data_IF_720823139395
#
_entry.id   IF_720823139395
#
_cell.length_a   1.000
_cell.length_b   1.000
_cell.length_c   1.000
_cell.angle_alpha   90.00
_cell.angle_beta   90.00
_cell.angle_gamma   90.00
#
_symmetry.space_group_name_H-M   'P 1'
#
loop_
_entity.id
_entity.type
_entity.pdbx_description
1 polymer ?
#
# COMPACT_ATOMS: atom_id res chain seq x y z
N UNK A 1 0.77 -28.39 -50.10
CA UNK A 1 -0.04 -28.16 -49.43
C UNK A 1 0.54 -27.25 -47.91
N UNK A 2 -0.01 -26.15 -47.88
CA UNK A 2 0.80 -24.92 -47.24
C UNK A 2 0.60 -25.10 -45.93
N UNK A 3 0.81 -24.32 -44.73
CA UNK A 3 0.68 -24.26 -43.56
C UNK A 3 -0.07 -23.48 -42.91
N UNK A 4 -1.08 -24.23 -42.33
CA UNK A 4 -1.17 -23.29 -40.97
C UNK A 4 -1.07 -23.71 -39.90
N UNK A 5 -0.16 -23.28 -38.93
CA UNK A 5 0.67 -22.99 -37.73
C UNK A 5 -0.30 -22.05 -36.93
N UNK A 6 -1.45 -22.43 -36.33
CA UNK A 6 -2.21 -20.72 -35.51
C UNK A 6 -0.50 -20.40 -34.70
N UNK A 7 -0.77 -19.02 -34.93
CA UNK A 7 0.50 -18.60 -34.14
C UNK A 7 0.19 -18.82 -32.77
N UNK A 8 0.99 -19.70 -32.04
CA UNK A 8 0.42 -19.86 -30.17
C UNK A 8 0.90 -18.67 -29.81
N UNK A 9 0.66 -17.96 -29.17
CA UNK A 9 -0.08 -16.52 -28.36
C UNK A 9 1.53 -16.94 -27.15
N UNK A 10 2.94 -17.12 -27.83
CA UNK A 10 3.89 -16.84 -26.53
C UNK A 10 3.72 -16.24 -25.05
N UNK A 11 3.48 -16.64 -24.32
CA UNK A 11 3.25 -16.04 -23.13
C UNK A 11 4.20 -14.72 -23.24
N UNK A 12 3.92 -13.36 -22.49
CA UNK A 12 4.88 -12.06 -22.66
C UNK A 12 6.30 -12.73 -21.80
N UNK A 13 7.09 -12.57 -22.86
CA UNK A 13 8.39 -12.83 -21.82
C UNK A 13 8.42 -12.39 -20.31
N UNK A 14 8.77 -12.92 -19.71
CA UNK A 14 9.29 -12.76 -18.06
C UNK A 14 9.46 -10.97 -18.26
N UNK A 15 10.75 -10.43 -19.09
CA UNK A 15 10.69 -9.07 -19.07
C UNK A 15 9.67 -8.32 -19.85
N UNK A 16 8.56 -8.62 -20.83
CA UNK A 16 7.46 -7.54 -21.28
C UNK A 16 6.52 -7.90 -20.22
N UNK A 17 6.44 -8.83 -19.32
CA UNK A 17 5.09 -8.61 -18.14
C UNK A 17 5.95 -7.71 -17.29
N UNK A 18 7.14 -7.84 -16.87
CA UNK A 18 7.90 -6.71 -15.78
C UNK A 18 7.20 -5.34 -16.36
N UNK A 19 7.42 -4.67 -17.35
CA UNK A 19 7.33 -3.70 -18.24
C UNK A 19 6.44 -2.93 -18.21
N UNK A 20 5.05 -4.05 -18.64
CA UNK A 20 3.81 -3.89 -18.67
C UNK A 20 3.08 -3.61 -16.90
N UNK A 21 3.62 -4.37 -16.01
CA UNK A 21 3.31 -4.13 -14.74
C UNK A 21 3.87 -3.23 -14.21
N UNK A 22 4.63 -2.89 -14.44
CA UNK A 22 5.56 -1.33 -13.96
C UNK A 22 4.88 -0.21 -14.64
N UNK A 23 4.21 -0.10 -15.74
CA UNK A 23 3.75 1.06 -16.24
C UNK A 23 2.03 1.33 -15.98
N UNK A 24 1.54 0.05 -15.26
CA UNK A 24 0.14 -0.02 -14.84
C UNK A 24 -0.44 0.70 -13.63
N UNK A 25 -1.50 1.11 -13.00
CA UNK A 25 -1.60 2.04 -11.46
C UNK A 25 -1.32 0.96 -10.53
N UNK A 26 -1.81 1.59 -9.38
CA UNK A 26 -1.88 0.32 -8.01
C UNK A 26 -3.02 0.10 -8.07
N UNK A 27 -4.05 0.47 -8.90
CA UNK A 27 -5.75 -0.39 -8.67
C UNK A 27 -5.37 -1.05 -9.57
N UNK A 28 -4.65 -0.96 -10.59
CA UNK A 28 -4.92 -2.28 -12.04
C UNK A 28 -4.38 -3.15 -11.50
N UNK A 29 -2.77 -3.03 -11.23
CA UNK A 29 -2.15 -4.15 -10.36
C UNK A 29 -2.76 -4.94 -9.24
N UNK A 30 -3.43 -3.90 -8.17
CA UNK A 30 -4.63 -4.76 -7.18
C UNK A 30 -5.50 -5.60 -8.22
N UNK A 31 -6.34 -5.26 -9.24
CA UNK A 31 -6.97 -6.55 -9.99
C UNK A 31 -6.80 -7.50 -9.88
N UNK A 32 -4.97 -7.02 -10.99
CA UNK A 32 -4.28 -8.10 -11.74
C UNK A 32 -4.04 -9.07 -10.56
N UNK A 33 -3.42 -8.46 -9.27
CA UNK A 33 -3.31 -9.17 -7.97
C UNK A 33 -4.58 -10.15 -7.54
N UNK A 34 -5.82 -9.76 -7.49
CA UNK A 34 -7.18 -10.66 -7.27
C UNK A 34 -7.26 -11.62 -8.39
N UNK A 35 -7.16 -11.14 -9.36
CA UNK A 35 -7.57 -11.89 -10.60
C UNK A 35 -6.89 -13.07 -11.17
N UNK A 36 -5.70 -12.58 -11.48
CA UNK A 36 -4.10 -13.58 -11.60
C UNK A 36 -3.39 -13.72 -10.64
N UNK A 37 -4.09 -15.16 -9.98
CA UNK A 37 -2.52 -16.24 -8.61
C UNK A 37 -0.96 -15.86 -9.28
N UNK A 38 -1.42 -16.25 -10.54
CA UNK A 38 -0.07 -16.67 -11.68
C UNK A 38 1.22 -15.83 -11.22
N UNK A 39 0.31 -14.32 -11.22
CA UNK A 39 1.28 -13.81 -11.60
C UNK A 39 1.99 -12.40 -9.96
N UNK A 40 1.52 -13.35 -8.75
CA UNK A 40 1.62 -12.44 -7.50
C UNK A 40 3.11 -12.78 -7.27
N UNK A 41 3.89 -13.54 -7.65
CA UNK A 41 5.58 -13.69 -7.34
C UNK A 41 5.92 -12.46 -8.12
N UNK A 42 6.03 -11.89 -9.51
CA UNK A 42 6.27 -10.82 -10.09
C UNK A 42 5.72 -9.48 -9.71
N UNK A 43 4.40 -9.45 -9.29
CA UNK A 43 3.90 -8.09 -9.12
C UNK A 43 4.59 -7.80 -7.41
N UNK A 44 4.69 -8.67 -6.61
CA UNK A 44 4.90 -8.62 -5.65
C UNK A 44 6.29 -8.03 -4.81
N UNK A 45 7.45 -8.61 -6.26
CA UNK A 45 8.85 -7.66 -6.19
C UNK A 45 8.93 -6.44 -7.22
N UNK A 46 8.09 -5.96 -7.90
CA UNK A 46 7.96 -4.73 -8.75
C UNK A 46 7.58 -3.67 -7.98
N UNK A 47 8.28 -2.64 -7.45
CA UNK A 47 8.13 -1.46 -7.15
C UNK A 47 6.20 -0.77 -7.61
N UNK A 48 6.08 -0.24 -7.04
CA UNK A 48 4.47 1.13 -7.21
C UNK A 48 5.07 1.88 -7.55
N UNK A 49 4.62 2.18 -9.16
CA UNK A 49 4.64 4.10 -9.06
C UNK A 49 3.45 4.70 -8.91
N UNK A 50 3.40 5.74 -7.38
CA UNK A 50 2.56 5.88 -6.81
C UNK A 50 2.22 7.54 -6.93
N UNK A 51 1.05 7.73 -7.36
CA UNK A 51 1.08 9.25 -7.33
C UNK A 51 0.72 9.97 -5.70
N UNK A 52 -0.20 9.83 -5.15
CA UNK A 52 0.22 10.28 -3.33
C UNK A 52 0.02 9.09 -2.48
N UNK A 53 0.92 9.19 -1.63
CA UNK A 53 0.82 8.95 -0.26
C UNK A 53 0.84 9.97 0.86
N UNK A 54 -0.18 9.59 1.48
CA UNK A 54 -0.40 10.67 2.64
C UNK A 54 -0.86 8.99 3.98
N UNK A 55 0.21 9.85 4.81
CA UNK A 55 0.26 8.86 6.56
C UNK A 55 -0.45 10.34 7.03
N UNK A 56 -1.26 9.99 7.94
CA UNK A 56 -1.69 10.38 9.30
C UNK A 56 -2.38 9.94 10.19
N UNK A 57 -2.82 10.08 12.03
CA UNK A 57 -2.72 9.47 12.76
C UNK A 57 -3.90 8.40 12.39
N UNK A 58 -3.64 7.27 12.51
CA UNK A 58 -4.31 5.87 12.06
C UNK A 58 -5.08 5.89 10.84
N UNK A 59 -4.43 6.43 9.38
CA UNK A 59 -4.76 6.49 8.28
C UNK A 59 -3.54 6.60 6.84
N UNK A 60 -3.62 5.42 6.16
CA UNK A 60 -2.70 5.37 5.06
C UNK A 60 -3.94 5.57 4.04
N UNK A 61 -3.19 6.76 3.17
CA UNK A 61 -3.40 7.02 2.04
C UNK A 61 -2.62 6.67 0.65
N UNK A 62 -3.45 6.10 0.00
CA UNK A 62 -2.32 5.48 -1.56
C UNK A 62 -3.28 5.74 -2.52
N UNK A 63 -2.96 6.65 -3.00
CA UNK A 63 -3.58 7.47 -4.11
C UNK A 63 -5.13 8.23 -3.92
N UNK A 64 -6.07 7.17 -4.46
CA UNK A 64 -7.57 7.88 -4.17
C UNK A 64 -7.97 6.97 -2.83
N UNK A 65 -7.15 6.22 -2.08
CA UNK A 65 -7.55 5.01 -1.45
C UNK A 65 -7.42 5.27 -0.04
N UNK A 66 -8.19 5.61 0.93
CA UNK A 66 -8.13 6.08 2.59
C UNK A 66 -8.25 5.00 3.39
N UNK A 67 -6.83 4.08 3.99
CA UNK A 67 -7.12 3.12 4.58
C UNK A 67 -7.15 3.72 6.11
N UNK A 68 -8.51 3.61 6.73
CA UNK A 68 -7.97 3.66 8.11
C UNK A 68 -8.10 2.24 9.13
N UNK A 69 -7.57 2.60 10.20
CA UNK A 69 -7.13 1.52 10.80
C UNK A 69 -7.27 2.17 12.75
N UNK A 70 -8.46 1.69 12.93
CA UNK A 70 -9.00 1.15 14.27
C UNK A 70 -9.04 0.57 15.17
N UNK A 71 -8.77 0.93 16.23
CA UNK A 71 -9.01 -0.21 17.48
C UNK A 71 -10.12 -0.65 17.67
N UNK A 72 -10.80 -2.28 17.37
CA UNK A 72 -12.29 -2.40 17.71
C UNK A 72 -13.18 -1.80 18.73
N UNK A 73 -13.91 -1.18 18.73
CA UNK A 73 -14.68 -0.54 19.91
C UNK A 73 -15.38 -1.98 20.74
N UNK A 74 -15.15 -2.61 21.54
CA UNK A 74 -15.73 -3.27 22.13
C UNK A 74 -16.49 -2.76 23.28
N UNK A 75 -18.17 -2.64 22.97
CA UNK A 75 -19.03 -1.76 23.62
C UNK A 75 -18.66 -2.25 25.43
N UNK A 76 -19.01 -0.90 25.87
CA UNK A 76 -19.05 -1.01 27.59
C UNK A 76 -17.98 -1.84 28.31
N UNK A 77 -17.02 -1.39 29.09
CA UNK A 77 -16.60 -1.87 30.05
C UNK A 77 -15.47 -3.35 29.94
N UNK A 78 -14.49 -3.21 28.94
CA UNK A 78 -13.88 -3.54 28.90
C UNK A 78 -12.44 -2.70 28.11
N UNK A 79 -11.51 -2.57 29.28
CA UNK A 79 -10.11 -2.03 28.63
C UNK A 79 -9.32 -3.05 28.07
N UNK A 80 -9.67 -3.67 26.93
CA UNK A 80 -9.50 -4.55 26.23
C UNK A 80 -7.90 -4.38 25.52
N UNK A 81 -6.76 -4.69 26.18
CA UNK A 81 -6.09 -4.71 25.51
C UNK A 81 -5.99 -5.74 23.68
N UNK A 82 -6.91 -5.21 23.20
CA UNK A 82 -7.38 -5.90 22.22
C UNK A 82 -6.83 -5.99 20.86
N UNK A 83 -6.05 -6.87 20.73
CA UNK A 83 -4.91 -6.84 19.49
C UNK A 83 -5.55 -7.34 18.17
N UNK A 84 -6.66 -6.21 17.86
CA UNK A 84 -8.22 -6.59 17.07
C UNK A 84 -8.11 -5.03 16.29
N UNK A 85 -8.01 -4.80 15.16
CA UNK A 85 -8.03 -3.82 14.63
C UNK A 85 -9.25 -3.75 13.58
N UNK A 86 -10.21 -2.69 13.38
CA UNK A 86 -11.12 -2.84 12.40
C UNK A 86 -10.50 -1.83 11.50
N UNK A 87 -10.86 -2.04 10.19
CA UNK A 87 -9.97 -1.50 8.74
C UNK A 87 -11.16 -0.90 8.04
N UNK A 88 -11.27 0.30 7.22
CA UNK A 88 -12.13 0.65 6.54
C UNK A 88 -11.67 1.48 5.90
N UNK A 89 -12.03 1.39 4.26
CA UNK A 89 -11.33 1.63 3.14
C UNK A 89 -12.20 2.76 2.68
N UNK A 90 -11.96 4.02 2.41
CA UNK A 90 -12.42 4.95 1.80
C UNK A 90 -12.19 5.23 0.41
N UNK A 91 -12.98 5.37 -0.61
CA UNK A 91 -12.56 6.16 -1.92
C UNK A 91 -12.79 7.66 -2.05
N UNK A 92 -11.83 8.36 -1.79
CA UNK A 92 -12.19 9.73 -2.56
C UNK A 92 -12.41 10.29 -3.28
N UNK A 93 -12.72 9.92 -4.62
CA UNK A 93 -13.71 10.18 -5.66
C UNK A 93 -15.02 9.67 -5.52
N UNK A 94 -15.52 8.62 -4.91
CA UNK A 94 -16.84 8.57 -4.53
C UNK A 94 -17.36 8.53 -3.55
N UNK A 95 -16.45 8.75 -2.46
CA UNK A 95 -16.66 9.12 -1.02
C UNK A 95 -17.18 7.86 -0.50
N UNK A 96 -17.57 6.48 -1.14
CA UNK A 96 -17.69 5.37 -0.45
C UNK A 96 -17.15 4.66 0.16
N UNK A 97 -17.07 4.31 1.47
CA UNK A 97 -16.76 3.22 2.37
C UNK A 97 -16.72 2.04 2.17
N UNK A 98 -16.14 1.00 2.23
CA UNK A 98 -15.96 -0.64 2.42
C UNK A 98 -17.04 -0.82 3.90
N UNK A 99 -17.29 -2.02 3.64
CA UNK A 99 -17.89 -2.49 5.01
C UNK A 99 -16.67 -2.41 5.80
N UNK A 100 -16.78 -2.22 7.39
CA UNK A 100 -15.69 -2.22 8.37
C UNK A 100 -15.68 -4.05 7.92
N UNK A 101 -14.05 -4.21 8.12
CA UNK A 101 -13.20 -5.32 8.06
C UNK A 101 -12.58 -5.99 9.46
N UNK A 102 -12.21 -6.91 9.88
CA UNK A 102 -11.34 -7.01 11.35
C UNK A 102 -10.09 -7.98 11.03
N UNK A 103 -9.35 -7.73 11.41
CA UNK A 103 -7.31 -8.01 11.45
C UNK A 103 -7.63 -8.48 12.77
N UNK A 104 -7.02 -9.73 13.71
CA UNK A 104 -5.89 -9.85 14.81
C UNK A 104 -4.94 -9.50 14.57
N UNK A 105 -4.55 -8.23 15.00
CA UNK A 105 -3.47 -7.23 14.63
C UNK A 105 -4.10 -6.00 15.36
N UNK A 106 -2.97 -5.06 16.28
CA UNK A 106 -2.45 -4.34 16.48
C UNK A 106 -2.72 -3.36 15.26
N UNK A 107 -3.13 -2.06 15.79
CA UNK A 107 -3.49 -0.95 14.66
C UNK A 107 -2.39 -0.84 14.18
N UNK A 108 -1.35 -0.69 14.71
CA UNK A 108 0.34 0.06 14.18
C UNK A 108 0.97 -1.14 13.48
N UNK A 109 0.45 -2.64 13.81
CA UNK A 109 0.68 -4.11 12.76
C UNK A 109 0.11 -3.87 11.87
N UNK A 110 -0.99 -3.97 11.63
CA UNK A 110 -1.74 -3.38 10.18
C UNK A 110 -1.58 -2.76 9.41
N UNK A 111 -1.41 -1.48 10.12
CA UNK A 111 -1.09 -0.64 9.46
C UNK A 111 0.32 -0.38 8.89
N UNK A 112 1.32 -0.97 9.66
CA UNK A 112 2.89 -1.21 8.82
C UNK A 112 2.65 -2.09 7.89
N UNK A 113 1.75 -2.99 8.07
CA UNK A 113 1.73 -4.26 6.89
C UNK A 113 0.48 -3.58 5.74
N UNK A 114 0.09 -2.86 6.07
CA UNK A 114 -0.67 -2.13 4.91
C UNK A 114 0.39 -1.11 3.83
N UNK A 115 1.38 -0.45 4.50
CA UNK A 115 2.20 0.11 4.04
C UNK A 115 3.26 -0.68 3.24
N UNK A 116 3.66 -1.52 3.99
CA UNK A 116 4.62 -2.30 3.03
C UNK A 116 3.81 -3.32 2.00
N UNK A 117 2.47 -3.48 1.97
CA UNK A 117 2.60 -3.96 0.42
C UNK A 117 2.50 -3.05 -0.11
N UNK A 118 2.23 -1.82 -0.37
CA UNK A 118 2.22 -0.50 -1.32
C UNK A 118 3.57 0.25 -1.96
N UNK A 119 4.16 0.77 -0.40
CA UNK A 119 5.57 1.52 -0.11
C UNK A 119 6.52 0.59 -0.46
N UNK A 120 7.38 -0.19 -1.12
CA UNK A 120 8.35 -0.82 -1.47
C UNK A 120 9.37 -0.17 -1.84
N UNK A 121 10.93 -1.13 -1.83
CA UNK A 121 11.97 -0.55 -1.71
C UNK A 121 12.32 -0.16 -2.75
N UNK A 122 12.33 1.61 -3.61
CA UNK A 122 12.77 2.01 -4.72
C UNK A 122 11.09 2.82 -5.62
N UNK A 123 9.97 2.34 -4.16
CA UNK A 123 8.63 2.82 -5.01
C UNK A 123 9.07 4.15 -5.17
N UNK A 124 8.58 4.64 -6.87
CA UNK A 124 8.72 5.91 -7.19
C UNK A 124 7.36 7.02 -6.30
N UNK A 125 7.02 7.66 -6.27
CA UNK A 125 6.10 8.59 -5.55
C UNK A 125 6.05 10.37 -5.60
N UNK A 126 5.10 10.66 -6.51
CA UNK A 126 4.87 11.85 -6.71
C UNK A 126 4.43 12.66 -5.39
N UNK A 127 3.70 12.48 -4.67
CA UNK A 127 3.21 12.94 -3.61
C UNK A 127 3.40 12.44 -2.29
N UNK A 128 4.26 12.69 -1.44
CA UNK A 128 4.57 12.32 0.05
C UNK A 128 4.44 13.24 0.95
N UNK A 129 2.80 12.50 1.88
CA UNK A 129 2.95 13.70 2.62
C UNK A 129 2.59 13.21 4.11
N UNK A 130 2.89 13.50 5.07
CA UNK A 130 3.23 12.94 6.58
C UNK A 130 2.52 14.32 7.29
N UNK A 131 1.28 13.24 8.65
CA UNK A 131 0.89 14.51 9.90
C UNK A 131 0.95 13.32 10.70
N UNK A 132 2.46 13.57 11.76
CA UNK A 132 2.76 12.54 12.26
C UNK A 132 3.66 11.26 12.04
N UNK A 133 4.70 10.99 12.71
CA UNK A 133 5.37 10.20 11.93
C UNK A 133 5.44 9.21 12.43
N UNK A 134 4.89 7.63 11.60
CA UNK A 134 4.83 6.19 12.59
C UNK A 134 6.45 5.49 13.21
N UNK A 135 6.12 5.26 14.22
CA UNK A 135 7.37 5.05 14.95
C UNK A 135 8.68 3.53 14.40
N UNK A 136 7.33 2.98 13.25
CA UNK A 136 8.31 1.75 12.73
C UNK A 136 8.99 2.54 11.40
N UNK A 137 8.52 3.88 11.37
CA UNK A 137 9.35 4.64 9.97
C UNK A 137 10.70 5.29 10.83
N UNK A 138 10.59 5.59 12.05
CA UNK A 138 11.43 5.98 12.87
C UNK A 138 12.64 5.10 12.87
N UNK A 139 12.36 3.41 13.49
CA UNK A 139 12.52 2.26 13.89
C UNK A 139 13.89 1.73 12.51
N UNK A 140 13.57 2.18 11.57
CA UNK A 140 14.08 1.28 10.19
C UNK A 140 15.66 2.38 9.83
N UNK A 141 16.50 1.23 10.40
CA UNK A 141 17.71 1.68 10.35
C UNK A 141 17.94 1.90 8.41
N UNK A 142 19.35 3.31 8.64
CA UNK A 142 19.61 3.38 7.09
C UNK A 142 20.05 2.05 6.51
N UNK A 143 20.58 0.85 7.07
CA UNK A 143 21.07 0.36 6.60
C UNK A 143 20.57 -1.14 5.73
N UNK A 144 19.06 -1.23 6.21
CA UNK A 144 18.05 -1.77 5.55
C UNK A 144 17.99 -1.88 4.17
N UNK A 145 18.39 -0.45 3.54
CA UNK A 145 18.63 -0.23 2.21
C UNK A 145 17.45 0.11 1.74
N UNK A 146 16.45 0.50 2.55
CA UNK A 146 14.60 1.33 2.20
C UNK A 146 15.02 2.70 1.44
N UNK A 147 14.74 2.84 0.72
CA UNK A 147 14.98 4.30 -0.38
C UNK A 147 13.88 4.05 -1.06
N UNK A 148 13.01 5.53 -1.25
CA UNK A 148 11.71 5.96 -1.42
C UNK A 148 12.43 7.08 -2.64
N UNK A 149 11.73 6.85 -4.07
CA UNK A 149 12.24 8.40 -4.97
C UNK A 149 10.79 8.97 -4.57
N UNK A 150 10.93 10.32 -3.99
CA UNK A 150 10.02 10.64 -3.70
C UNK A 150 10.10 12.74 -4.57
N UNK A 151 9.16 12.47 -5.41
CA UNK A 151 9.28 13.84 -6.04
C UNK A 151 8.94 15.33 -5.45
N UNK A 152 7.71 15.32 -4.82
CA UNK A 152 7.49 16.10 -3.94
C UNK A 152 7.15 15.48 -2.56
N UNK A 153 7.62 16.39 -1.20
CA UNK A 153 7.45 15.69 0.03
C UNK A 153 7.35 16.66 0.93
N UNK A 154 6.30 16.67 1.76
CA UNK A 154 5.18 17.53 2.58
C UNK A 154 4.76 17.40 3.68
N UNK A 155 5.58 17.70 5.24
CA UNK A 155 5.73 17.48 6.29
C UNK A 155 4.56 18.81 6.86
N UNK A 156 3.36 18.13 7.52
CA UNK A 156 2.76 19.03 8.64
C UNK A 156 2.94 18.52 9.95
N UNK A 157 4.33 18.39 10.47
CA UNK A 157 4.64 17.93 11.62
C UNK A 157 4.11 19.05 12.62
N UNK A 158 2.84 18.81 13.80
CA UNK A 158 2.42 19.72 14.38
C UNK A 158 3.33 19.44 16.18
N UNK A 159 4.77 18.66 16.13
CA UNK A 159 5.28 17.79 16.72
C UNK A 159 7.09 17.48 16.37
N UNK A 160 7.75 18.43 15.75
CA UNK A 160 8.69 18.13 15.54
C UNK A 160 9.36 19.57 16.37
N UNK A 161 9.37 20.13 17.72
CA UNK A 161 10.08 20.51 18.62
C UNK A 161 10.92 19.66 19.51
N UNK A 162 11.99 19.96 19.01
CA UNK A 162 13.03 19.25 19.54
C UNK A 162 13.52 20.64 20.09
N UNK A 163 13.89 20.53 22.03
CA UNK A 163 14.49 21.62 22.43
C UNK A 163 14.59 20.38 23.71
#
# INVERSE_FOLDING_TARGET
MDNQHQPRCRPLSCNALKCVLKSMSVEKRQEIHTNLPSLHAVNSVLPYTITTVGIVPNALTINRKTWTFRKKQVLWYDFDDSNQTTISIVDLDSHKSSPDFYVNKSPDEAFEKCFNVYVKNNSNIRNFEIWGLPEFLCERDGSDGFKLNISRFENDCCECRRV
#
